data_IF_238480573206
#
_entry.id   IF_238480573206
#
_cell.length_a   1.000
_cell.length_b   1.000
_cell.length_c   1.000
_cell.angle_alpha   90.00
_cell.angle_beta   90.00
_cell.angle_gamma   90.00
#
_symmetry.space_group_name_H-M   'P 1'
#
loop_
_entity.id
_entity.type
_entity.pdbx_description
1 polymer ?
#
# COMPACT_ATOMS: atom_id res chain seq x y z
N UNK A 1 1.98 -52.29 29.81
CA UNK A 1 2.99 -51.34 30.11
C UNK A 1 2.02 -50.58 29.44
N UNK A 2 1.77 -49.36 29.68
CA UNK A 2 1.10 -48.29 28.80
C UNK A 2 2.04 -46.97 29.02
N UNK A 3 2.90 -46.66 28.22
CA UNK A 3 4.00 -45.21 27.97
C UNK A 3 2.51 -44.28 27.94
N UNK A 4 2.71 -43.18 28.62
CA UNK A 4 1.71 -41.98 28.81
C UNK A 4 2.22 -41.43 28.06
N UNK A 5 2.06 -40.26 26.96
CA UNK A 5 2.57 -39.63 26.26
C UNK A 5 2.64 -37.90 26.80
N UNK A 6 3.53 -37.49 26.77
CA UNK A 6 3.44 -36.43 27.91
C UNK A 6 3.36 -35.30 26.67
N UNK A 7 1.85 -34.23 27.33
CA UNK A 7 1.35 -33.53 26.12
C UNK A 7 2.40 -32.40 26.47
N UNK A 8 3.26 -31.91 25.82
CA UNK A 8 3.87 -30.23 25.48
C UNK A 8 3.44 -29.24 26.30
N UNK A 9 3.80 -28.96 27.37
CA UNK A 9 3.23 -27.76 28.16
C UNK A 9 3.69 -26.57 27.61
N UNK A 10 2.74 -25.83 27.02
CA UNK A 10 2.84 -24.27 26.50
C UNK A 10 3.62 -23.52 27.40
N UNK A 11 4.61 -23.32 27.31
CA UNK A 11 5.51 -21.99 27.87
C UNK A 11 4.99 -20.89 27.99
N UNK A 12 4.37 -20.28 28.75
CA UNK A 12 4.09 -18.40 28.86
C UNK A 12 5.61 -17.86 28.55
N UNK A 13 5.49 -17.23 27.69
CA UNK A 13 6.31 -15.88 27.05
C UNK A 13 6.59 -15.47 27.87
N UNK A 14 7.86 -15.47 28.13
CA UNK A 14 8.36 -14.53 29.50
C UNK A 14 8.07 -12.74 29.16
N UNK A 15 7.95 -12.16 30.33
CA UNK A 15 8.11 -10.67 30.14
C UNK A 15 8.81 -9.84 29.55
N UNK A 16 8.42 -9.42 28.52
CA UNK A 16 8.98 -7.93 27.48
C UNK A 16 10.16 -7.33 28.49
N UNK A 17 11.62 -7.86 27.77
CA UNK A 17 12.51 -6.72 27.51
C UNK A 17 12.51 -5.43 27.17
N UNK A 18 12.99 -4.91 27.34
CA UNK A 18 12.86 -3.22 26.51
C UNK A 18 13.41 -4.03 25.38
N UNK A 19 12.34 -3.02 23.96
CA UNK A 19 12.75 -3.70 23.05
C UNK A 19 11.37 -4.19 22.71
N UNK A 20 11.22 -5.11 23.03
CA UNK A 20 10.13 -6.00 22.96
C UNK A 20 8.91 -5.84 22.24
N UNK A 21 8.16 -4.61 23.19
CA UNK A 21 7.32 -4.36 23.03
C UNK A 21 6.63 -3.43 21.61
N UNK A 22 8.11 -2.92 20.93
CA UNK A 22 8.15 -2.22 19.22
C UNK A 22 7.32 -3.01 18.36
N UNK A 23 8.72 -4.24 18.47
CA UNK A 23 8.61 -5.63 18.07
C UNK A 23 7.29 -6.36 17.88
N UNK A 24 6.86 -6.34 18.90
CA UNK A 24 5.39 -7.31 18.73
C UNK A 24 4.32 -6.60 18.38
N UNK A 25 4.23 -5.12 18.63
CA UNK A 25 3.51 -4.05 17.67
C UNK A 25 3.73 -4.37 16.16
N UNK A 26 4.57 -4.63 15.80
CA UNK A 26 4.92 -4.43 14.59
C UNK A 26 4.16 -5.95 13.59
N UNK A 27 4.83 -6.90 14.96
CA UNK A 27 4.15 -8.44 14.12
C UNK A 27 2.11 -8.57 14.26
N UNK A 28 1.71 -7.29 15.31
CA UNK A 28 0.26 -7.69 15.68
C UNK A 28 -0.29 -6.12 14.34
N UNK A 29 0.31 -5.52 13.60
CA UNK A 29 0.31 -4.93 12.95
C UNK A 29 0.21 -5.93 11.39
N UNK A 30 1.29 -6.91 11.82
CA UNK A 30 1.71 -7.67 10.13
C UNK A 30 0.72 -8.64 10.29
N UNK A 31 -0.04 -9.21 11.21
CA UNK A 31 -1.03 -10.08 11.52
C UNK A 31 -2.48 -9.86 11.23
N UNK A 32 -2.41 -8.12 11.53
CA UNK A 32 -4.11 -7.91 10.98
C UNK A 32 -3.98 -7.87 9.42
N UNK A 33 -2.43 -7.08 8.98
CA UNK A 33 -2.82 -6.83 7.06
C UNK A 33 -3.28 -8.34 6.93
N UNK A 34 -2.92 -9.49 7.25
CA UNK A 34 -3.20 -10.66 6.60
C UNK A 34 -4.42 -11.40 6.63
N UNK A 35 -5.00 -10.69 7.80
CA UNK A 35 -6.08 -11.06 8.60
C UNK A 35 -6.97 -10.33 7.66
N UNK A 36 -6.76 -8.77 7.10
CA UNK A 36 -7.69 -8.33 6.43
C UNK A 36 -7.57 -8.60 4.59
N UNK A 37 -6.24 -8.91 4.47
CA UNK A 37 -5.99 -9.30 2.88
C UNK A 37 -7.32 -10.44 2.61
N UNK A 38 -6.97 -11.86 3.94
CA UNK A 38 -7.73 -12.63 3.48
C UNK A 38 -9.55 -12.42 4.02
N UNK A 39 -9.95 -11.61 4.27
CA UNK A 39 -11.62 -11.48 4.45
C UNK A 39 -12.06 -11.16 3.49
N UNK A 40 -13.44 -11.64 3.13
CA UNK A 40 -14.59 -11.62 2.68
C UNK A 40 -14.82 -9.85 2.91
N UNK A 41 -16.05 -9.40 1.66
CA UNK A 41 -16.54 -8.59 2.23
C UNK A 41 -17.13 -8.18 3.45
N UNK A 42 -18.06 -8.91 3.46
CA UNK A 42 -19.08 -9.04 4.99
C UNK A 42 -18.22 -9.50 5.95
N UNK A 43 -17.09 -10.33 6.08
CA UNK A 43 -16.41 -11.08 7.39
C UNK A 43 -15.84 -10.09 7.74
N UNK A 44 -16.27 -10.29 9.66
CA UNK A 44 -16.17 -9.47 10.52
C UNK A 44 -14.62 -8.94 10.67
N UNK A 45 -13.97 -8.53 10.80
CA UNK A 45 -12.44 -7.82 11.42
C UNK A 45 -12.92 -7.60 13.08
N UNK A 46 -11.60 -8.61 13.46
CA UNK A 46 -12.05 -8.51 15.15
C UNK A 46 -10.02 -8.54 15.45
N UNK A 47 -9.91 -7.79 16.52
CA UNK A 47 -8.85 -8.18 17.76
C UNK A 47 -8.53 -9.75 17.66
N UNK A 48 -9.51 -10.25 18.24
CA UNK A 48 -9.07 -11.84 18.34
C UNK A 48 -8.75 -12.64 17.04
N UNK A 49 -9.12 -12.40 15.85
CA UNK A 49 -8.51 -13.25 14.68
C UNK A 49 -7.52 -12.68 14.70
N UNK A 50 -6.89 -11.40 15.04
CA UNK A 50 -5.47 -11.00 14.88
C UNK A 50 -4.80 -11.31 16.05
N UNK A 51 -5.07 -12.16 17.33
CA UNK A 51 -4.03 -12.35 18.51
C UNK A 51 -4.05 -13.93 17.57
N UNK A 52 -5.28 -14.81 16.74
CA UNK A 52 -5.41 -15.70 16.49
C UNK A 52 -3.57 -16.07 15.46
N UNK A 53 -3.94 -15.19 14.01
CA UNK A 53 -3.18 -15.03 12.90
C UNK A 53 -1.53 -15.05 13.73
N UNK A 54 -1.12 -13.90 15.13
CA UNK A 54 -0.38 -13.17 15.28
C UNK A 54 0.29 -14.75 16.47
N UNK A 55 -0.55 -15.98 16.82
CA UNK A 55 -0.18 -17.00 17.79
C UNK A 55 0.40 -15.89 18.95
N UNK A 56 -0.76 -15.17 19.61
CA UNK A 56 -0.05 -14.76 20.92
C UNK A 56 -2.06 -14.61 21.93
N UNK A 57 -1.70 -14.44 23.14
CA UNK A 57 -3.17 -14.56 23.82
C UNK A 57 -3.57 -13.00 23.31
N UNK A 58 -5.23 -13.03 23.20
CA UNK A 58 -5.89 -11.97 22.47
C UNK A 58 -5.77 -10.39 23.88
N UNK A 59 -5.68 -10.79 25.03
CA UNK A 59 -5.31 -9.67 26.06
C UNK A 59 -3.82 -8.89 25.28
N UNK A 60 -2.95 -9.69 25.00
CA UNK A 60 -1.67 -9.02 24.30
C UNK A 60 -2.08 -8.07 23.71
N UNK A 61 -2.55 -8.36 22.80
CA UNK A 61 -3.48 -7.62 21.87
C UNK A 61 -3.71 -5.66 22.40
N UNK A 62 -4.62 -6.16 23.03
CA UNK A 62 -5.42 -5.35 24.10
C UNK A 62 -4.42 -4.39 24.62
N UNK A 63 -3.43 -4.45 25.07
CA UNK A 63 -1.94 -3.87 25.57
C UNK A 63 -1.84 -2.52 24.41
N UNK A 64 -1.59 -3.33 23.02
CA UNK A 64 -0.83 -2.31 22.39
C UNK A 64 -2.00 -1.83 21.48
N UNK A 65 -3.27 -2.13 21.34
CA UNK A 65 -3.95 -1.24 20.44
C UNK A 65 -5.74 -1.50 21.30
N UNK A 66 -6.39 -0.45 22.12
CA UNK A 66 -7.48 0.06 22.83
C UNK A 66 -8.96 -0.89 22.17
N UNK A 67 -8.50 -0.92 20.83
CA UNK A 67 -9.52 -1.41 19.90
C UNK A 67 -9.14 -1.30 18.35
N UNK A 68 -10.37 -1.63 18.21
CA UNK A 68 -9.89 -2.41 16.22
C UNK A 68 -9.68 -1.16 15.54
N UNK A 69 -10.38 -0.04 15.60
CA UNK A 69 -9.89 1.67 15.10
C UNK A 69 -8.65 1.75 14.84
N UNK A 70 -8.17 2.19 16.10
CA UNK A 70 -6.30 1.91 16.80
C UNK A 70 -5.52 1.24 16.04
N UNK A 71 -6.19 -0.15 15.76
CA UNK A 71 -5.16 -0.86 15.10
C UNK A 71 -5.19 -0.92 13.51
N UNK A 72 -6.86 -0.41 12.89
CA UNK A 72 -6.46 -0.09 11.66
C UNK A 72 -6.02 1.08 10.80
N UNK A 73 -5.72 2.44 11.76
CA UNK A 73 -5.45 3.25 11.69
C UNK A 73 -3.58 2.89 11.19
N UNK A 74 -3.16 2.34 12.13
CA UNK A 74 -1.85 1.72 12.41
C UNK A 74 -1.50 0.71 11.31
N UNK A 75 -2.08 0.09 10.81
CA UNK A 75 -2.13 -0.76 9.58
C UNK A 75 -2.15 0.02 8.11
N UNK A 76 -3.02 1.11 7.91
CA UNK A 76 -2.71 2.07 6.99
C UNK A 76 -1.65 2.93 7.04
N UNK A 77 -1.55 3.39 7.90
CA UNK A 77 0.25 4.05 8.24
C UNK A 77 0.97 3.67 7.90
N UNK A 78 1.38 1.93 8.32
CA UNK A 78 2.41 1.36 7.77
C UNK A 78 2.13 0.92 6.30
N UNK A 79 1.27 0.49 5.72
CA UNK A 79 1.15 0.71 3.98
C UNK A 79 1.20 1.65 3.63
N UNK A 80 0.99 2.76 3.44
CA UNK A 80 0.65 4.37 2.93
C UNK A 80 2.57 4.03 3.25
N UNK A 81 3.21 4.17 4.56
CA UNK A 81 4.57 4.11 4.61
C UNK A 81 5.38 3.73 3.49
N UNK A 82 5.26 2.42 3.46
CA UNK A 82 6.05 1.38 2.39
C UNK A 82 5.64 1.89 1.26
N UNK A 83 3.95 3.10 0.79
CA UNK A 83 4.33 2.97 -0.22
C UNK A 83 4.70 4.22 -0.89
N UNK A 84 5.23 5.41 -0.14
CA UNK A 84 5.96 6.39 -0.08
C UNK A 84 7.29 6.00 -0.04
N UNK A 85 7.63 5.39 0.51
CA UNK A 85 9.56 4.37 0.91
C UNK A 85 9.66 4.28 -0.29
N UNK A 86 8.56 3.29 -1.57
CA UNK A 86 9.10 2.30 -2.49
C UNK A 86 9.77 3.43 -3.75
N UNK A 87 8.15 4.54 -3.78
CA UNK A 87 8.20 5.44 -4.63
C UNK A 87 9.50 6.46 -4.35
N UNK A 88 9.73 6.82 -3.35
CA UNK A 88 10.81 7.69 -3.28
C UNK A 88 11.58 7.00 -3.47
N UNK A 89 12.08 5.86 -3.27
CA UNK A 89 13.17 5.41 -3.33
C UNK A 89 13.86 4.88 -5.11
N UNK A 90 12.51 4.56 -6.02
CA UNK A 90 12.45 4.30 -7.19
C UNK A 90 12.98 5.83 -8.34
N UNK A 91 12.34 6.89 -7.37
CA UNK A 91 12.58 8.31 -8.09
C UNK A 91 13.70 8.82 -8.10
N UNK A 92 14.53 8.85 -6.32
CA UNK A 92 15.60 8.93 -6.61
C UNK A 92 16.93 8.04 -7.21
N UNK A 93 16.57 6.64 -7.47
CA UNK A 93 17.29 5.73 -8.63
C UNK A 93 17.30 6.52 -9.89
N UNK A 94 15.75 7.14 -10.23
CA UNK A 94 16.02 7.78 -11.39
C UNK A 94 16.32 9.34 -11.52
N UNK A 95 16.44 9.58 -10.17
CA UNK A 95 17.33 11.45 -10.35
C UNK A 95 18.64 10.79 -10.27
N UNK A 96 19.36 9.52 -10.07
CA UNK A 96 20.99 9.47 -9.84
C UNK A 96 21.14 8.60 -11.69
N UNK A 97 20.31 8.54 -11.98
CA UNK A 97 20.80 8.09 -13.09
C UNK A 97 20.42 9.22 -14.14
N UNK A 98 20.56 10.36 -13.92
CA UNK A 98 20.06 11.93 -14.63
C UNK A 98 18.97 12.04 -15.09
N UNK A 99 18.60 11.03 -14.73
CA UNK A 99 16.56 11.34 -15.32
C UNK A 99 15.40 12.63 -14.73
N UNK A 100 15.28 13.08 -15.66
CA UNK A 100 14.56 14.78 -15.52
C UNK A 100 13.49 14.14 -14.69
N UNK A 101 12.40 14.85 -14.65
CA UNK A 101 11.05 14.91 -14.00
C UNK A 101 9.83 13.68 -14.91
N UNK A 102 10.01 13.59 -16.07
CA UNK A 102 9.46 12.50 -16.46
C UNK A 102 9.53 10.84 -15.65
N UNK A 103 11.32 11.19 -16.34
CA UNK A 103 11.55 9.61 -15.63
C UNK A 103 11.53 9.28 -14.20
N UNK A 104 11.07 10.20 -13.23
CA UNK A 104 11.27 10.44 -11.96
C UNK A 104 10.05 9.63 -11.85
N UNK A 105 8.59 11.00 -12.21
CA UNK A 105 7.01 10.43 -12.54
C UNK A 105 7.21 8.70 -13.27
N UNK A 106 7.55 8.53 -14.44
CA UNK A 106 7.48 7.00 -14.67
C UNK A 106 7.97 5.89 -13.92
N UNK A 107 9.24 6.32 -13.19
CA UNK A 107 9.69 5.29 -11.64
C UNK A 107 8.75 5.10 -10.80
N UNK A 108 8.14 6.45 -10.27
CA UNK A 108 6.82 6.19 -9.25
C UNK A 108 5.85 5.28 -9.77
N UNK A 109 5.46 5.60 -11.20
CA UNK A 109 4.19 4.89 -11.20
C UNK A 109 4.71 3.25 -12.14
N UNK A 110 5.58 3.12 -12.37
CA UNK A 110 5.83 1.68 -12.84
C UNK A 110 6.30 0.62 -11.37
N UNK A 111 6.91 1.24 -10.37
CA UNK A 111 7.32 0.47 -9.14
C UNK A 111 5.86 0.24 -7.79
N UNK A 112 4.49 1.79 -8.23
CA UNK A 112 3.77 1.07 -7.90
C UNK A 112 2.71 -0.09 -8.34
N UNK A 113 2.95 0.53 -9.66
CA UNK A 113 1.56 -1.21 -10.29
C UNK A 113 2.61 -2.58 -9.58
N UNK A 114 3.95 -2.59 -10.02
CA UNK A 114 4.76 -3.99 -9.65
C UNK A 114 4.14 -3.82 -8.21
N UNK A 115 4.49 -3.15 -7.13
CA UNK A 115 4.30 -3.29 -5.97
C UNK A 115 2.68 -3.99 -5.42
N UNK A 116 1.78 -3.42 -6.46
CA UNK A 116 -0.04 -3.98 -6.29
C UNK A 116 -0.24 -4.95 -6.45
N UNK A 117 0.89 -5.23 -7.92
CA UNK A 117 0.72 -6.91 -7.94
C UNK A 117 0.90 -7.89 -7.29
N UNK A 118 2.48 -7.50 -7.18
CA UNK A 118 3.44 -8.35 -6.05
C UNK A 118 2.75 -8.66 -4.92
N UNK A 119 2.26 -7.38 -4.01
CA UNK A 119 1.24 -7.45 -2.96
C UNK A 119 -0.19 -7.13 -2.93
N UNK A 120 -1.33 -8.62 -3.87
CA UNK A 120 -2.57 -7.88 -3.81
C UNK A 120 -3.12 -7.92 -2.46
N UNK A 121 -2.80 -8.55 -1.46
CA UNK A 121 -3.42 -8.57 0.19
C UNK A 121 -3.09 -7.12 0.50
N UNK A 122 -2.11 -6.55 0.40
CA UNK A 122 -2.05 -5.07 1.34
C UNK A 122 -2.67 -4.19 -0.30
N UNK A 123 -2.66 -4.25 -1.24
CA UNK A 123 -3.63 -3.33 -2.04
C UNK A 123 -4.92 -3.21 -2.16
N UNK A 124 -5.87 -4.20 -1.87
CA UNK A 124 -6.78 -4.76 -1.44
C UNK A 124 -7.16 -3.67 -0.08
N UNK A 125 -6.37 -4.13 0.77
CA UNK A 125 -6.40 -3.77 2.12
C UNK A 125 -6.91 -1.84 2.07
N UNK A 126 -5.65 -1.45 0.96
CA UNK A 126 -5.75 -0.06 0.91
C UNK A 126 -6.60 0.87 0.03
N UNK A 127 -7.11 -0.15 -1.26
CA UNK A 127 -8.05 0.35 -1.85
C UNK A 127 -9.17 -0.31 -2.49
N UNK A 128 -9.30 -0.93 -1.93
CA UNK A 128 -10.72 -1.94 -2.09
C UNK A 128 -11.70 -2.02 -0.76
N UNK A 129 -11.68 -0.59 -0.26
CA UNK A 129 -12.71 -0.76 0.78
C UNK A 129 -12.61 -1.34 1.70
N UNK A 130 -11.80 -2.79 2.02
CA UNK A 130 -12.05 -3.28 3.31
C UNK A 130 -11.61 -2.50 4.71
N UNK A 131 -11.03 -1.39 4.52
CA UNK A 131 -10.43 -0.38 6.00
C UNK A 131 -10.95 0.82 5.95
N UNK A 132 -11.17 1.40 5.08
CA UNK A 132 -11.79 3.02 4.91
C UNK A 132 -13.01 2.96 5.40
N UNK A 133 -13.97 2.25 4.71
CA UNK A 133 -15.42 2.92 4.84
C UNK A 133 -16.09 2.19 6.22
N UNK A 134 -14.96 1.46 7.09
CA UNK A 134 -15.11 0.85 8.63
C UNK A 134 -14.60 2.52 9.78
N UNK A 135 -13.54 3.17 8.70
CA UNK A 135 -13.33 3.97 9.64
C UNK A 135 -13.56 5.74 9.88
N UNK A 136 -14.24 6.04 10.27
CA UNK A 136 -14.83 7.95 10.12
C UNK A 136 -13.51 8.49 10.83
N UNK A 137 -12.48 8.53 10.30
CA UNK A 137 -11.46 9.26 11.07
C UNK A 137 -10.79 9.84 10.00
N UNK A 138 -10.76 11.63 10.15
CA UNK A 138 -10.38 12.21 9.13
C UNK A 138 -8.53 12.44 9.07
N UNK A 139 -7.18 11.28 9.40
CA UNK A 139 -6.44 11.26 9.23
C UNK A 139 -6.28 10.46 8.01
N UNK A 140 -7.34 9.69 7.70
CA UNK A 140 -7.07 8.66 6.73
C UNK A 140 -7.01 9.61 5.06
N UNK A 141 -7.39 10.70 4.97
CA UNK A 141 -7.21 11.29 3.58
C UNK A 141 -5.65 11.89 3.75
N UNK A 142 -4.46 12.16 5.23
CA UNK A 142 -3.90 12.23 5.04
C UNK A 142 -2.83 11.16 4.54
N UNK A 143 -2.96 10.19 4.83
CA UNK A 143 -1.79 9.12 4.35
C UNK A 143 -1.53 9.26 3.04
N UNK A 144 -2.80 9.12 2.53
CA UNK A 144 -1.78 8.98 1.15
C UNK A 144 -1.48 9.97 0.30
N UNK A 145 -1.75 11.55 1.20
CA UNK A 145 -1.29 12.70 0.63
C UNK A 145 -0.11 13.42 -0.30
N UNK A 146 0.77 12.58 0.73
CA UNK A 146 2.17 13.11 -0.29
C UNK A 146 2.30 12.40 -1.02
N UNK A 147 1.73 11.34 -1.43
CA UNK A 147 2.06 10.03 -2.88
C UNK A 147 0.97 11.25 -3.72
N UNK A 148 0.00 12.28 -3.53
CA UNK A 148 -0.66 12.93 -4.74
C UNK A 148 0.01 14.30 -5.07
N UNK A 149 0.74 14.84 -3.69
CA UNK A 149 1.16 16.13 -4.06
C UNK A 149 2.76 15.66 -5.15
N UNK A 150 3.46 14.79 -4.25
CA UNK A 150 4.63 14.52 -5.35
C UNK A 150 4.40 14.46 -6.73
N UNK A 151 3.37 13.21 -6.61
CA UNK A 151 2.83 13.60 -8.35
C UNK A 151 2.27 14.69 -9.53
N UNK A 152 1.26 15.37 -8.56
CA UNK A 152 1.31 16.77 -9.10
C UNK A 152 2.65 17.50 -8.69
N UNK A 153 3.47 17.64 -8.39
CA UNK A 153 4.49 18.18 -8.57
C UNK A 153 5.28 17.99 -9.38
N UNK A 154 5.60 16.62 -9.56
CA UNK A 154 6.26 16.07 -10.92
C UNK A 154 6.07 16.55 -12.13
N UNK A 155 4.60 16.22 -12.35
CA UNK A 155 3.70 16.88 -13.37
C UNK A 155 3.84 18.15 -13.90
N UNK A 156 4.04 18.95 -12.65
CA UNK A 156 4.09 20.70 -13.46
C UNK A 156 5.14 21.11 -13.69
N UNK A 157 6.76 20.20 -13.09
CA UNK A 157 8.24 20.05 -13.68
C UNK A 157 8.01 20.13 -15.03
N UNK A 158 7.25 19.09 -15.53
CA UNK A 158 7.54 18.27 -16.62
C UNK A 158 6.97 19.56 -17.45
N UNK A 159 5.44 20.24 -17.53
CA UNK A 159 4.88 20.70 -18.57
C UNK A 159 5.64 22.28 -18.37
N UNK A 160 6.47 22.91 -17.30
CA UNK A 160 6.99 23.65 -17.85
C UNK A 160 8.23 23.42 -18.55
N UNK A 161 8.77 22.31 -18.37
CA UNK A 161 10.26 22.15 -19.31
C UNK A 161 9.72 21.68 -20.83
N UNK A 162 8.32 21.56 -21.37
CA UNK A 162 8.45 20.37 -22.59
C UNK A 162 7.70 22.28 -23.30
N UNK A 163 7.51 22.94 -23.03
CA UNK A 163 6.64 24.22 -23.92
C UNK A 163 5.23 23.69 -24.40
N UNK A 164 4.90 22.91 -23.83
CA UNK A 164 3.96 21.73 -24.92
C UNK A 164 2.32 22.32 -24.82
N UNK A 165 1.95 22.15 -25.95
CA UNK A 165 0.39 22.18 -25.98
C UNK A 165 -0.67 22.14 -24.57
N UNK A 166 -0.33 21.02 -23.66
CA UNK A 166 -1.31 20.99 -22.78
C UNK A 166 -0.27 21.27 -21.38
N UNK A 167 0.05 22.46 -21.33
CA UNK A 167 0.53 23.15 -20.12
C UNK A 167 -0.87 23.89 -19.73
N UNK A 168 -1.72 23.67 -20.25
CA UNK A 168 -3.01 24.39 -20.15
C UNK A 168 -3.86 23.45 -18.89
N UNK A 169 -3.60 22.01 -18.74
CA UNK A 169 -4.23 21.23 -18.70
C UNK A 169 -3.88 21.31 -16.89
N UNK A 170 -4.64 21.20 -15.51
CA UNK A 170 -5.03 20.94 -14.37
C UNK A 170 -3.63 20.08 -13.64
N UNK A 171 -2.50 19.96 -13.50
CA UNK A 171 -1.65 19.45 -12.95
C UNK A 171 -2.47 18.00 -12.01
N UNK A 172 -3.13 18.97 -11.00
CA UNK A 172 -4.42 17.98 -10.22
C UNK A 172 -4.98 16.95 -10.94
N UNK A 173 -5.64 17.19 -11.46
CA UNK A 173 -6.70 16.57 -12.76
C UNK A 173 -5.70 15.33 -13.79
N UNK A 174 -4.76 15.71 -13.62
CA UNK A 174 -3.65 14.93 -14.53
C UNK A 174 -2.82 13.87 -13.76
N UNK A 175 -2.47 14.10 -12.52
CA UNK A 175 -2.05 13.35 -11.68
C UNK A 175 -3.30 12.23 -11.15
N UNK A 176 -4.56 12.75 -11.08
CA UNK A 176 -6.09 12.05 -10.81
C UNK A 176 -6.30 10.84 -11.97
N UNK A 177 -6.04 11.67 -12.87
CA UNK A 177 -6.41 10.00 -14.25
C UNK A 177 -5.36 9.56 -14.04
N UNK A 178 -4.09 10.21 -13.93
CA UNK A 178 -2.97 9.28 -14.41
C UNK A 178 -3.44 8.02 -12.98
N UNK A 179 -3.49 8.04 -11.61
CA UNK A 179 -3.86 7.49 -10.61
C UNK A 179 -4.81 6.59 -10.78
N UNK A 180 -5.94 7.04 -11.24
CA UNK A 180 -7.16 6.24 -11.31
C UNK A 180 -6.53 5.01 -12.23
N UNK A 181 -5.71 5.22 -13.90
CA UNK A 181 -5.52 4.50 -14.62
C UNK A 181 -4.82 3.69 -14.52
N UNK A 182 -3.85 3.57 -13.18
CA UNK A 182 -2.78 2.51 -12.90
C UNK A 182 -3.47 2.07 -11.61
N UNK A 183 -4.62 2.02 -10.93
CA UNK A 183 -5.54 1.47 -9.86
C UNK A 183 -6.08 0.44 -11.07
N UNK A 184 -6.59 1.47 -12.02
CA UNK A 184 -7.12 0.04 -13.46
C UNK A 184 -6.17 -1.17 -13.67
N UNK A 185 -5.37 -0.91 -14.17
CA UNK A 185 -4.05 -2.21 -14.26
C UNK A 185 -4.37 -2.97 -13.25
N UNK A 186 -3.76 -2.64 -11.99
CA UNK A 186 -3.76 -3.04 -11.01
C UNK A 186 -4.73 -4.06 -10.62
N UNK A 187 -5.88 -3.01 -10.50
CA UNK A 187 -7.05 -4.06 -9.53
C UNK A 187 -7.86 -5.19 -10.85
N UNK A 188 -7.53 -4.66 -12.38
CA UNK A 188 -7.88 -5.64 -12.85
C UNK A 188 -7.19 -6.74 -13.40
N UNK A 189 -6.24 -6.81 -13.50
CA UNK A 189 -5.12 -8.32 -13.60
C UNK A 189 -5.27 -8.83 -12.21
N UNK A 190 -5.22 -8.33 -10.93
CA UNK A 190 -5.31 -9.39 -9.55
C UNK A 190 -6.73 -9.81 -9.23
N UNK A 191 -8.12 -9.28 -10.05
CA UNK A 191 -8.82 -9.81 -10.14
C UNK A 191 -9.81 -10.32 -11.66
N UNK A 192 -8.87 -10.34 -12.53
CA UNK A 192 -9.36 -11.11 -14.25
C UNK A 192 -7.94 -11.35 -14.39
N UNK A 193 -7.49 -12.50 -13.51
CA UNK A 193 -6.08 -13.44 -13.68
C UNK A 193 -5.91 -14.12 -15.23
N UNK A 194 -7.38 -14.52 -15.89
CA UNK A 194 -7.70 -15.20 -16.66
C UNK A 194 -7.52 -14.52 -17.94
N UNK A 195 -7.83 -13.10 -18.28
CA UNK A 195 -7.40 -12.53 -19.44
C UNK A 195 -6.22 -12.33 -19.78
N UNK A 196 -5.61 -12.13 -21.14
CA UNK A 196 -4.05 -12.20 -21.77
C UNK A 196 -3.87 -10.36 -21.51
N UNK A 197 -2.96 -10.06 -20.41
CA UNK A 197 -2.46 -9.32 -19.99
C UNK A 197 -1.24 -8.78 -20.89
N UNK A 198 -1.05 -7.27 -21.56
CA UNK A 198 0.48 -7.05 -21.34
C UNK A 198 1.21 -6.65 -20.38
N UNK A 199 2.62 -6.95 -20.06
CA UNK A 199 3.49 -6.78 -18.88
C UNK A 199 2.73 -5.07 -18.53
N UNK A 200 2.81 -4.97 -16.87
CA UNK A 200 2.43 -4.11 -16.50
C UNK A 200 2.85 -3.22 -16.21
N UNK A 201 4.29 -3.07 -16.75
CA UNK A 201 5.36 -2.06 -17.26
C UNK A 201 5.26 -1.55 -18.18
N UNK A 202 5.05 -2.37 -19.52
CA UNK A 202 4.72 -1.26 -20.48
C UNK A 202 3.07 -0.85 -20.50
N UNK A 203 2.52 -1.41 -19.84
CA UNK A 203 1.31 -0.34 -20.16
C UNK A 203 1.25 1.10 -19.07
N UNK A 204 1.61 0.47 -17.81
CA UNK A 204 2.18 1.68 -17.12
C UNK A 204 2.71 2.72 -17.30
N UNK A 205 3.67 2.87 -18.81
CA UNK A 205 4.56 3.46 -19.53
C UNK A 205 3.19 3.91 -20.49
N UNK A 206 2.72 3.25 -21.37
CA UNK A 206 1.74 3.63 -22.68
C UNK A 206 0.79 4.58 -21.88
N UNK A 207 0.05 4.46 -21.07
CA UNK A 207 -1.03 5.48 -19.76
C UNK A 207 0.11 6.52 -19.30
N UNK A 208 0.88 6.18 -18.82
CA UNK A 208 1.77 7.29 -18.37
C UNK A 208 2.21 8.71 -19.39
N UNK A 209 2.54 8.21 -20.80
CA UNK A 209 2.71 8.96 -21.81
C UNK A 209 0.94 9.13 -22.65
N UNK A 210 0.61 8.53 -22.74
CA UNK A 210 -0.90 8.85 -23.03
C UNK A 210 -1.52 10.10 -22.34
N UNK A 211 -1.26 10.27 -21.13
CA UNK A 211 -2.18 11.12 -20.12
C UNK A 211 -1.06 12.60 -20.00
N UNK A 212 0.30 12.42 -19.58
CA UNK A 212 1.24 13.28 -19.27
C UNK A 212 1.81 13.82 -20.11
N UNK A 213 2.41 12.95 -21.40
CA UNK A 213 3.74 13.38 -22.55
C UNK A 213 2.85 13.23 -23.95
N UNK A 214 2.92 14.87 -24.14
CA UNK A 214 2.13 15.31 -25.11
C UNK A 214 2.92 14.58 -26.51
N UNK A 215 1.95 14.11 -27.38
CA UNK A 215 2.52 13.54 -28.13
C UNK A 215 3.51 14.82 -29.27
N UNK A 216 4.91 14.60 -29.66
CA UNK A 216 5.78 15.57 -30.35
C UNK A 216 4.91 15.10 -32.22
N UNK A 217 4.59 16.61 -31.71
CA UNK A 217 4.15 17.07 -33.23
C UNK A 217 4.79 16.67 -34.08
#
# INVERSE_FOLDING_TARGET
MGAKKAAAADRPRLRNLRGEGDRLRGEIIDAAIKVLAALGPEDPFSLRSVAKEAKIAAPSVYIHFSDRNVLLLAVLEKLFGEQIAIRAAAEAAAAKAGGGAWERLLARSIVSVLFGLKNPGHYKVLFEGRVVPRLNDPRIADFGRPLMVRSIELIRQIQTISGARRVSEDPQRLALLLWSSLHGIISLQINKPTLEWPKAVELAEQIARAIIRPERA
#
